data_IF_777426820146
#
_entry.id   IF_777426820146
#
_cell.length_a   1.000
_cell.length_b   1.000
_cell.length_c   1.000
_cell.angle_alpha   90.00
_cell.angle_beta   90.00
_cell.angle_gamma   90.00
#
_symmetry.space_group_name_H-M   'P 1'
#
loop_
_entity.id
_entity.type
_entity.pdbx_description
1 polymer ?
#
# COMPACT_ATOMS: atom_id res chain seq x y z
N UNK A 1 -27.33 52.75 40.82
CA UNK A 1 -28.06 52.35 39.65
C UNK A 1 -27.38 51.19 38.83
N UNK A 2 -27.69 49.70 39.07
CA UNK A 2 -26.71 48.97 38.02
C UNK A 2 -28.26 48.47 37.35
N UNK A 3 -28.18 48.31 36.21
CA UNK A 3 -28.95 47.63 35.36
C UNK A 3 -28.42 46.26 35.34
N UNK A 4 -29.93 45.95 35.06
CA UNK A 4 -30.18 44.17 35.28
C UNK A 4 -30.52 43.51 33.72
N UNK A 5 -29.74 42.34 33.77
CA UNK A 5 -29.50 41.56 33.02
C UNK A 5 -30.92 40.40 32.79
N UNK A 6 -31.21 40.84 31.63
CA UNK A 6 -32.84 39.89 31.90
C UNK A 6 -31.89 38.58 30.97
N UNK A 7 -32.19 37.85 31.54
CA UNK A 7 -31.81 36.12 30.82
C UNK A 7 -33.05 36.11 29.64
N UNK A 8 -32.69 35.77 28.49
CA UNK A 8 -33.44 35.36 27.38
C UNK A 8 -33.56 33.45 27.65
N UNK A 9 -34.72 32.90 27.49
CA UNK A 9 -34.65 31.80 27.70
C UNK A 9 -34.44 30.84 25.98
N UNK A 10 -33.96 29.68 25.79
CA UNK A 10 -33.92 29.32 24.85
C UNK A 10 -35.36 28.42 24.07
N UNK A 11 -35.32 28.67 22.77
CA UNK A 11 -36.53 28.61 22.32
C UNK A 11 -36.48 26.74 21.55
N UNK A 12 -37.30 26.69 22.00
CA UNK A 12 -37.91 24.87 21.68
C UNK A 12 -38.05 24.95 20.23
N UNK A 13 -37.31 24.24 19.21
CA UNK A 13 -38.21 23.37 17.60
C UNK A 13 -37.87 22.67 17.90
N UNK A 14 -39.22 22.28 17.46
CA UNK A 14 -39.10 20.96 17.56
C UNK A 14 -38.99 20.06 16.25
N UNK A 15 -38.18 19.04 15.97
CA UNK A 15 -37.48 18.13 14.58
C UNK A 15 -38.99 17.50 14.24
N UNK A 16 -39.05 17.83 12.91
CA UNK A 16 -39.91 16.81 11.99
C UNK A 16 -39.41 15.84 11.45
N UNK A 17 -39.12 14.32 12.19
CA UNK A 17 -38.55 13.10 11.57
C UNK A 17 -39.65 12.98 10.35
N UNK A 18 -38.86 12.47 9.40
CA UNK A 18 -39.78 11.75 8.38
C UNK A 18 -40.46 10.47 8.47
N UNK A 19 -41.45 9.59 8.51
CA UNK A 19 -41.79 8.35 8.36
C UNK A 19 -41.12 7.50 7.52
N UNK A 20 -40.94 6.43 8.44
CA UNK A 20 -39.91 4.86 8.16
C UNK A 20 -40.73 4.85 7.30
N UNK A 21 -40.27 3.74 6.03
CA UNK A 21 -40.80 3.51 4.79
C UNK A 21 -40.07 1.57 5.12
N UNK A 22 -40.94 1.00 5.67
CA UNK A 22 -40.70 -0.72 6.07
C UNK A 22 -40.62 -0.54 4.21
N UNK A 23 -39.34 -1.31 3.64
CA UNK A 23 -38.76 -1.78 2.84
C UNK A 23 -39.07 -3.53 3.06
N UNK A 24 -39.71 -4.12 2.45
CA UNK A 24 -39.78 -6.01 2.26
C UNK A 24 -38.92 -6.25 1.72
N UNK A 25 -38.35 -7.20 2.41
CA UNK A 25 -37.39 -8.32 2.18
C UNK A 25 -37.85 -9.28 1.37
N UNK A 26 -37.62 -9.16 0.00
CA UNK A 26 -37.31 -10.30 -1.04
C UNK A 26 -36.76 -11.05 -0.72
N UNK A 27 -36.60 -12.26 -0.33
CA UNK A 27 -35.70 -13.99 -0.26
C UNK A 27 -35.38 -13.90 -1.83
N UNK A 28 -34.04 -14.09 -1.77
CA UNK A 28 -33.51 -14.22 -3.05
C UNK A 28 -32.49 -15.80 -3.04
N UNK A 29 -32.94 -16.53 -4.04
CA UNK A 29 -32.45 -18.04 -3.72
C UNK A 29 -31.41 -18.24 -4.39
N UNK A 30 -30.76 -19.45 -2.90
CA UNK A 30 -29.59 -19.49 -3.34
C UNK A 30 -29.34 -20.58 -4.46
N UNK A 31 -28.91 -20.16 -5.79
CA UNK A 31 -28.60 -20.89 -6.96
C UNK A 31 -26.93 -21.46 -6.35
N UNK A 32 -26.95 -23.31 -5.72
CA UNK A 32 -25.77 -24.05 -5.89
C UNK A 32 -25.81 -24.42 -7.06
N UNK A 33 -24.55 -24.58 -7.30
CA UNK A 33 -23.60 -25.02 -8.69
C UNK A 33 -22.62 -26.03 -8.08
N UNK A 34 -23.35 -26.79 -8.69
CA UNK A 34 -22.72 -28.50 -8.42
C UNK A 34 -21.53 -28.67 -9.49
N UNK A 35 -20.17 -28.27 -9.05
CA UNK A 35 -19.41 -28.42 -10.27
C UNK A 35 -18.99 -29.94 -10.28
N UNK A 36 -18.98 -30.70 -11.51
CA UNK A 36 -18.85 -32.14 -11.65
C UNK A 36 -17.45 -32.11 -11.93
N UNK A 37 -16.94 -32.59 -11.75
CA UNK A 37 -15.23 -33.14 -12.13
C UNK A 37 -15.33 -33.92 -13.40
N UNK A 38 -15.46 -33.88 -14.77
CA UNK A 38 -14.70 -34.89 -15.05
C UNK A 38 -12.97 -35.41 -15.89
N UNK A 39 -12.67 -36.07 -15.22
CA UNK A 39 -11.44 -36.78 -15.81
C UNK A 39 -11.66 -36.85 -17.56
N UNK A 40 -10.51 -36.52 -17.04
CA UNK A 40 -9.42 -36.57 -19.09
C UNK A 40 -8.53 -37.55 -18.73
N UNK A 41 -8.24 -38.50 -19.26
CA UNK A 41 -7.57 -39.29 -19.05
C UNK A 41 -5.78 -38.33 -20.30
N UNK A 42 -4.81 -39.08 -20.33
CA UNK A 42 -3.96 -38.64 -21.32
C UNK A 42 -3.93 -39.82 -22.57
N UNK A 43 -3.73 -39.48 -23.64
CA UNK A 43 -3.40 -39.99 -25.10
C UNK A 43 -1.98 -40.04 -25.38
N UNK A 44 -1.24 -40.97 -25.42
CA UNK A 44 -0.32 -41.28 -25.66
C UNK A 44 0.07 -41.52 -27.42
N UNK A 45 0.52 -40.91 -28.02
CA UNK A 45 0.53 -41.70 -29.41
C UNK A 45 2.19 -41.36 -29.70
N UNK A 46 2.88 -42.31 -30.33
CA UNK A 46 4.15 -42.04 -31.05
C UNK A 46 4.23 -42.04 -31.96
N UNK A 47 4.79 -41.28 -33.21
CA UNK A 47 5.12 -41.46 -34.40
C UNK A 47 5.95 -40.93 -34.72
N UNK A 48 7.11 -42.00 -34.83
CA UNK A 48 8.48 -42.11 -35.64
C UNK A 48 7.81 -42.04 -37.03
N UNK A 49 8.40 -40.43 -37.72
CA UNK A 49 9.07 -40.79 -39.30
C UNK A 49 10.37 -40.74 -39.52
N UNK A 50 10.75 -41.48 -41.02
CA UNK A 50 12.20 -41.62 -41.04
C UNK A 50 12.81 -40.74 -41.57
N UNK A 51 14.25 -40.60 -41.60
CA UNK A 51 14.89 -39.97 -42.87
C UNK A 51 14.85 -40.29 -43.82
N UNK A 52 15.04 -39.40 -45.27
CA UNK A 52 15.25 -39.39 -46.32
C UNK A 52 16.30 -38.06 -46.62
N UNK A 53 17.41 -38.85 -47.29
CA UNK A 53 18.61 -38.27 -48.05
C UNK A 53 18.60 -37.11 -48.92
N UNK A 54 20.02 -36.25 -48.95
CA UNK A 54 20.69 -35.74 -49.97
C UNK A 54 19.97 -34.60 -50.58
N UNK A 55 20.60 -33.23 -50.61
CA UNK A 55 21.80 -33.21 -51.51
C UNK A 55 22.43 -31.68 -50.99
N UNK A 56 23.56 -31.38 -51.51
CA UNK A 56 24.60 -30.44 -51.22
C UNK A 56 24.35 -28.56 -51.97
N UNK A 57 24.20 -27.81 -51.37
CA UNK A 57 25.02 -26.96 -52.05
C UNK A 57 25.05 -25.69 -51.21
N UNK A 58 26.37 -25.23 -51.17
CA UNK A 58 27.03 -23.91 -50.91
C UNK A 58 27.16 -22.86 -49.42
N UNK A 59 28.63 -23.28 -49.06
CA UNK A 59 28.85 -22.67 -47.84
C UNK A 59 28.26 -21.00 -48.45
N UNK A 60 28.10 -20.21 -47.83
CA UNK A 60 28.51 -18.85 -47.46
C UNK A 60 28.09 -18.30 -45.98
N UNK A 61 29.40 -18.38 -45.70
CA UNK A 61 30.29 -18.15 -44.36
C UNK A 61 29.96 -16.42 -44.12
N UNK A 62 28.57 -16.13 -43.69
CA UNK A 62 28.06 -14.85 -43.06
C UNK A 62 28.30 -14.79 -41.56
N UNK A 63 29.44 -14.24 -41.22
CA UNK A 63 29.83 -14.29 -39.90
C UNK A 63 28.78 -13.26 -39.65
N UNK A 64 27.96 -13.64 -38.15
CA UNK A 64 27.46 -12.80 -37.51
C UNK A 64 27.95 -11.93 -36.98
N UNK A 65 27.50 -10.74 -37.49
CA UNK A 65 27.89 -9.12 -36.33
C UNK A 65 26.97 -9.53 -35.09
N UNK A 66 28.15 -9.66 -34.12
CA UNK A 66 27.40 -9.78 -32.69
C UNK A 66 27.54 -8.16 -32.23
N UNK A 67 26.28 -7.85 -32.85
CA UNK A 67 25.36 -6.50 -31.98
C UNK A 67 25.35 -6.63 -30.63
N UNK A 68 26.23 -6.72 -29.54
CA UNK A 68 26.52 -6.63 -28.44
C UNK A 68 24.71 -5.74 -27.82
N UNK A 69 23.99 -6.38 -28.27
CA UNK A 69 22.11 -6.08 -27.64
C UNK A 69 22.67 -6.59 -26.39
N UNK A 70 22.79 -5.11 -24.81
CA UNK A 70 22.54 -5.95 -24.24
C UNK A 70 20.78 -6.74 -23.91
N UNK A 71 21.19 -7.65 -23.35
CA UNK A 71 20.05 -8.89 -23.22
C UNK A 71 19.02 -7.95 -22.04
N UNK A 72 18.29 -7.77 -22.41
CA UNK A 72 17.22 -7.08 -21.59
C UNK A 72 16.30 -8.98 -21.31
N UNK A 73 16.58 -9.20 -19.99
CA UNK A 73 16.36 -10.65 -19.59
C UNK A 73 14.84 -10.75 -20.40
N UNK A 74 14.66 -11.72 -20.81
CA UNK A 74 12.81 -12.04 -20.97
C UNK A 74 12.58 -11.98 -20.48
N UNK A 75 11.58 -11.21 -20.24
CA UNK A 75 10.29 -11.07 -18.67
C UNK A 75 10.03 -12.53 -18.14
N UNK A 76 11.08 -12.88 -17.33
CA UNK A 76 10.65 -13.97 -16.74
C UNK A 76 9.24 -13.94 -15.95
N UNK A 77 8.56 -14.69 -16.30
CA UNK A 77 6.58 -13.98 -15.68
C UNK A 77 7.46 -13.15 -14.45
N UNK A 78 7.14 -12.20 -14.62
CA UNK A 78 7.15 -10.39 -13.72
C UNK A 78 5.97 -11.14 -12.56
N UNK A 79 6.21 -11.39 -11.84
CA UNK A 79 4.95 -11.83 -10.39
C UNK A 79 4.47 -10.14 -10.38
N UNK A 80 3.57 -10.72 -11.00
CA UNK A 80 2.82 -9.20 -10.99
C UNK A 80 2.07 -8.95 -9.44
N UNK A 81 1.84 -10.02 -8.49
CA UNK A 81 2.12 -9.60 -6.75
C UNK A 81 3.05 -9.41 -5.99
N UNK A 82 4.49 -8.94 -6.85
CA UNK A 82 5.41 -8.00 -5.98
C UNK A 82 4.89 -6.44 -5.09
N UNK A 83 4.10 -7.19 -4.26
CA UNK A 83 3.76 -6.72 -2.83
C UNK A 83 4.93 -6.26 -1.55
N UNK A 84 5.05 -5.44 -0.77
CA UNK A 84 5.67 -5.20 0.17
C UNK A 84 4.96 -6.32 1.01
N UNK A 85 6.02 -7.24 2.19
CA UNK A 85 5.81 -7.96 3.19
C UNK A 85 3.92 -7.45 3.90
N UNK A 86 3.29 -7.98 4.54
CA UNK A 86 2.60 -7.30 5.59
C UNK A 86 2.99 -6.42 7.11
N UNK A 87 3.84 -7.22 6.97
CA UNK A 87 4.91 -6.31 8.30
C UNK A 87 5.51 -5.09 7.55
N UNK A 88 6.06 -4.63 6.46
CA UNK A 88 6.80 -3.63 6.08
C UNK A 88 5.51 -2.57 5.92
N UNK A 89 4.37 -3.34 5.44
CA UNK A 89 3.12 -2.28 5.45
C UNK A 89 2.80 -1.74 6.73
N UNK A 90 2.53 -2.90 7.74
CA UNK A 90 1.87 -2.82 8.95
C UNK A 90 2.92 -1.20 9.91
N UNK A 91 4.65 -1.54 9.13
CA UNK A 91 5.53 -0.45 9.60
C UNK A 91 5.46 0.83 8.87
N UNK A 92 5.24 0.39 7.66
CA UNK A 92 5.08 2.07 7.08
C UNK A 92 3.89 2.71 7.72
N UNK A 93 2.44 2.34 7.89
CA UNK A 93 1.31 2.36 8.34
C UNK A 93 1.06 3.06 9.51
N UNK A 94 1.86 2.69 10.57
CA UNK A 94 2.09 3.17 12.08
C UNK A 94 3.44 4.23 11.76
N UNK A 95 4.32 3.99 11.31
CA UNK A 95 5.47 5.41 10.76
C UNK A 95 4.69 6.86 10.66
N UNK A 96 3.96 6.76 9.40
CA UNK A 96 3.17 7.65 8.63
C UNK A 96 2.03 8.13 9.86
N UNK A 97 1.36 7.41 10.26
CA UNK A 97 0.52 7.95 11.32
C UNK A 97 1.14 8.53 12.29
N UNK A 98 0.32 9.47 13.41
CA UNK A 98 0.37 9.82 14.65
C UNK A 98 -0.32 9.74 15.80
N UNK A 99 -1.76 9.29 14.88
CA UNK A 99 -3.38 9.82 15.40
C UNK A 99 -3.82 7.89 15.41
N UNK A 100 -4.30 7.55 16.83
CA UNK A 100 -5.45 6.00 16.39
C UNK A 100 -6.15 5.36 17.33
N UNK A 101 -6.54 5.00 18.26
CA UNK A 101 -7.61 4.58 19.16
C UNK A 101 -6.80 3.65 19.64
N UNK A 102 -6.18 3.59 21.27
CA UNK A 102 -5.76 3.06 21.92
C UNK A 102 -7.06 2.30 22.85
N UNK A 103 -7.45 1.17 22.79
CA UNK A 103 -8.46 -0.11 23.39
C UNK A 103 -7.70 -0.80 24.82
N UNK A 104 -8.55 -0.58 25.43
CA UNK A 104 -7.95 -1.47 26.76
C UNK A 104 -9.20 -1.49 27.34
N UNK A 105 -8.87 -2.43 29.20
CA UNK A 105 -9.92 -2.25 30.00
C UNK A 105 -10.03 -1.60 31.07
N UNK A 106 -10.86 -1.31 31.57
CA UNK A 106 -11.53 -0.31 32.63
C UNK A 106 -10.92 -1.24 33.83
N UNK A 107 -10.71 -0.52 35.66
CA UNK A 107 -10.91 -1.19 36.25
C UNK A 107 -12.32 -2.35 37.15
N UNK A 108 -13.12 -2.03 36.23
CA UNK A 108 -14.39 -2.80 36.09
C UNK A 108 -14.34 -3.82 34.94
N UNK A 109 -13.88 -4.09 34.31
CA UNK A 109 -13.38 -4.90 33.01
C UNK A 109 -14.16 -4.63 31.88
N UNK A 110 -14.48 -3.01 31.52
CA UNK A 110 -15.25 -2.43 30.19
C UNK A 110 -14.19 -2.49 29.30
N UNK A 111 -14.76 -2.81 28.06
CA UNK A 111 -13.83 -2.52 27.28
C UNK A 111 -13.62 -1.02 26.87
N UNK A 112 -12.64 0.31 26.70
CA UNK A 112 -12.09 1.59 26.33
C UNK A 112 -11.68 1.76 25.28
N UNK A 113 -12.07 2.45 24.58
CA UNK A 113 -11.41 2.81 23.32
C UNK A 113 -11.46 4.34 23.17
N UNK A 114 -10.23 4.96 23.39
CA UNK A 114 -9.86 6.29 23.38
C UNK A 114 -8.77 6.50 22.42
N UNK A 115 -9.10 8.17 21.91
CA UNK A 115 -8.16 8.19 20.62
C UNK A 115 -6.84 9.26 21.51
N UNK A 116 -5.85 8.63 20.85
CA UNK A 116 -4.48 8.88 21.44
C UNK A 116 -3.93 9.30 20.33
N UNK A 117 -2.94 10.19 20.38
CA UNK A 117 -1.85 10.61 19.84
C UNK A 117 -0.08 9.61 20.07
N UNK A 118 0.38 9.09 19.42
CA UNK A 118 1.56 7.93 19.57
C UNK A 118 2.37 8.86 18.53
N UNK A 119 3.82 8.80 18.64
CA UNK A 119 5.13 8.40 18.07
C UNK A 119 5.51 6.80 18.46
N UNK A 120 6.51 6.96 17.16
CA UNK A 120 7.18 5.31 17.36
C UNK A 120 8.69 5.50 17.32
N UNK A 121 9.46 4.44 18.21
CA UNK A 121 10.36 3.80 17.71
C UNK A 121 11.22 3.72 16.67
N UNK A 122 12.50 3.30 16.41
CA UNK A 122 13.22 2.15 15.94
C UNK A 122 12.45 1.00 15.18
N UNK A 123 12.35 -0.12 16.44
CA UNK A 123 11.74 -1.35 16.70
C UNK A 123 10.24 -1.13 15.93
N UNK A 124 9.48 0.15 15.96
CA UNK A 124 8.09 0.17 15.56
C UNK A 124 7.30 0.20 17.04
N UNK A 125 7.76 0.52 18.28
CA UNK A 125 6.71 0.47 19.74
C UNK A 125 6.28 1.65 19.45
N UNK A 126 4.96 1.64 19.93
CA UNK A 126 4.40 3.15 19.83
C UNK A 126 4.36 3.84 21.01
N UNK A 127 4.40 4.93 21.27
CA UNK A 127 4.80 5.59 22.76
C UNK A 127 3.71 7.06 22.73
N UNK A 128 2.72 6.30 23.91
CA UNK A 128 1.82 7.85 24.14
C UNK A 128 2.62 8.62 25.02
N UNK A 129 1.59 9.67 25.21
CA UNK A 129 1.81 10.93 26.49
C UNK A 129 0.39 11.04 27.12
N UNK A 130 -0.26 9.80 27.82
CA UNK A 130 -1.46 9.83 28.67
C UNK A 130 -1.95 10.54 29.71
N UNK A 131 -2.59 11.64 29.74
CA UNK A 131 -2.57 12.76 30.76
C UNK A 131 -3.61 11.68 31.55
N UNK A 132 -3.62 12.65 33.16
CA UNK A 132 -4.34 11.88 34.38
C UNK A 132 -5.91 11.22 33.87
N UNK A 133 -6.74 12.13 33.06
CA UNK A 133 -7.71 12.26 33.17
C UNK A 133 -7.93 10.73 32.44
N UNK A 134 -6.76 10.49 31.46
CA UNK A 134 -6.93 9.13 29.97
C UNK A 134 -6.87 7.67 31.26
N UNK A 135 -6.38 7.98 32.52
CA UNK A 135 -5.64 6.97 33.12
C UNK A 135 -6.68 5.99 33.72
N UNK A 136 -7.95 6.27 33.13
CA UNK A 136 -9.06 5.25 33.42
C UNK A 136 -8.93 3.51 33.31
N UNK A 137 -7.77 3.38 32.84
CA UNK A 137 -7.39 2.05 32.62
C UNK A 137 -6.33 1.14 33.18
N UNK A 138 -6.33 -0.27 33.25
CA UNK A 138 -5.20 -0.78 34.12
C UNK A 138 -4.32 -1.40 33.19
N UNK A 139 -2.91 -0.92 33.66
CA UNK A 139 -1.72 -0.80 33.37
C UNK A 139 -1.19 -2.56 33.47
N UNK A 140 -0.47 -3.19 32.48
CA UNK A 140 -0.19 -4.42 32.08
C UNK A 140 -1.28 -5.54 31.81
N UNK A 141 -2.13 -4.73 31.33
CA UNK A 141 -3.43 -5.19 30.53
C UNK A 141 -3.34 -5.64 29.21
N UNK A 142 -3.77 -6.51 28.60
CA UNK A 142 -3.74 -6.64 27.43
C UNK A 142 -4.50 -5.36 26.36
N UNK A 143 -3.48 -4.58 25.60
CA UNK A 143 -4.28 -3.16 24.45
C UNK A 143 -4.34 -3.34 23.85
N UNK A 144 -4.53 -2.43 22.54
CA UNK A 144 -4.56 -2.22 21.17
C UNK A 144 -4.58 -1.32 20.63
N UNK A 145 -3.55 -0.89 19.97
CA UNK A 145 -3.24 0.72 19.42
C UNK A 145 -4.33 0.09 17.79
N UNK A 146 -5.12 0.71 17.44
CA UNK A 146 -5.82 0.55 15.87
C UNK A 146 -5.42 1.78 15.24
N UNK A 147 -5.34 1.57 13.64
CA UNK A 147 -4.91 2.46 13.36
C UNK A 147 -5.49 2.45 11.74
N UNK A 148 -5.67 4.17 11.09
CA UNK A 148 -6.52 3.76 9.90
C UNK A 148 -5.62 4.58 9.08
N UNK A 149 -5.53 4.53 7.78
CA UNK A 149 -4.85 5.12 6.73
C UNK A 149 -5.19 5.74 5.82
N UNK A 150 -5.74 6.24 5.23
CA UNK A 150 -6.40 6.86 3.66
C UNK A 150 -5.46 6.96 2.80
N UNK A 151 -5.58 6.47 1.58
CA UNK A 151 -4.83 6.49 0.65
C UNK A 151 -5.90 6.74 -0.51
N UNK A 152 -5.23 7.75 -0.86
CA UNK A 152 -6.31 8.92 -2.33
C UNK A 152 -7.53 8.62 -2.04
N UNK A 153 -7.95 8.75 -1.40
CA UNK A 153 -9.77 8.73 -0.92
C UNK A 153 -10.54 7.86 -0.98
N UNK A 154 -9.65 6.53 -1.27
CA UNK A 154 -10.17 5.45 -2.28
C UNK A 154 -10.35 4.03 -1.84
N UNK A 155 -9.57 3.80 -0.64
CA UNK A 155 -8.84 2.69 0.19
C UNK A 155 -8.76 3.07 1.40
N UNK A 156 -8.78 2.24 2.15
CA UNK A 156 -8.10 2.73 4.01
C UNK A 156 -7.76 1.29 4.41
N UNK A 157 -6.39 1.33 4.59
CA UNK A 157 -5.17 0.43 5.34
C UNK A 157 -5.41 0.63 6.48
N UNK A 158 -5.39 -0.30 7.29
CA UNK A 158 -5.70 -0.90 8.64
C UNK A 158 -4.65 -1.41 9.13
N UNK A 159 -4.34 -1.13 10.43
CA UNK A 159 -3.24 -1.71 11.31
C UNK A 159 -3.71 -1.63 13.02
N UNK A 160 -3.63 -2.95 13.24
CA UNK A 160 -4.06 -3.41 14.79
C UNK A 160 -3.13 -3.88 15.59
N UNK A 161 -2.05 -3.07 16.60
CA UNK A 161 -1.34 -3.67 17.51
C UNK A 161 -1.30 -4.08 18.84
N UNK A 162 -1.47 -4.81 18.88
CA UNK A 162 -1.74 -5.88 20.60
C UNK A 162 -0.91 -5.78 20.75
N UNK A 163 -0.84 -5.97 22.39
CA UNK A 163 0.09 -6.39 23.23
C UNK A 163 -0.24 -5.64 24.83
N UNK A 164 0.35 -5.15 26.03
CA UNK A 164 0.49 -4.95 26.81
C UNK A 164 0.85 -3.35 26.75
N UNK A 165 0.05 -2.57 27.57
CA UNK A 165 0.35 -1.28 27.72
C UNK A 165 1.20 -0.73 29.12
N UNK A 166 2.37 -0.52 28.89
CA UNK A 166 3.56 -0.52 29.86
C UNK A 166 4.32 0.72 30.32
N UNK A 167 4.35 1.26 31.44
CA UNK A 167 4.84 2.37 31.41
C UNK A 167 6.57 1.81 32.07
N UNK A 168 7.30 2.75 30.73
CA UNK A 168 8.79 2.42 31.12
C UNK A 168 9.48 2.24 32.42
N UNK A 169 10.39 1.92 32.95
CA UNK A 169 11.16 2.02 33.92
C UNK A 169 12.43 2.59 33.59
N UNK A 170 12.70 2.61 32.96
CA UNK A 170 14.73 2.79 32.69
C UNK A 170 14.80 3.59 32.57
N UNK A 171 14.99 4.22 33.12
CA UNK A 171 15.90 6.25 32.95
C UNK A 171 16.37 6.21 31.04
N UNK A 172 17.06 5.50 30.82
CA UNK A 172 17.54 5.55 29.60
C UNK A 172 16.65 5.21 27.94
N UNK A 173 15.79 4.31 28.36
CA UNK A 173 14.49 4.35 27.85
C UNK A 173 13.71 5.31 27.45
N UNK A 174 13.34 6.12 28.56
CA UNK A 174 12.74 7.41 29.26
C UNK A 174 12.87 8.79 28.63
N UNK A 175 14.62 8.90 28.50
CA UNK A 175 15.15 9.87 27.26
C UNK A 175 14.89 9.55 26.49
N UNK A 176 14.94 8.23 25.90
CA UNK A 176 14.85 8.02 24.30
C UNK A 176 13.54 8.36 24.37
N UNK A 177 12.60 8.05 24.59
CA UNK A 177 11.16 8.19 23.73
C UNK A 177 10.78 9.30 24.41
N UNK A 178 11.16 10.27 25.11
CA UNK A 178 10.97 11.71 25.19
C UNK A 178 11.59 12.36 24.18
N UNK A 179 12.88 12.20 23.19
CA UNK A 179 13.35 12.81 22.34
C UNK A 179 12.52 12.58 20.93
N UNK A 180 12.39 11.12 20.88
CA UNK A 180 11.10 11.02 20.33
C UNK A 180 9.87 11.41 19.61
N UNK A 181 8.95 11.69 20.97
CA UNK A 181 8.27 12.40 21.13
C UNK A 181 8.06 13.84 21.23
N UNK A 182 8.90 14.34 21.63
CA UNK A 182 9.77 15.79 21.21
C UNK A 182 9.62 16.36 19.61
N UNK A 183 10.76 15.42 19.18
CA UNK A 183 10.64 15.33 17.17
C UNK A 183 9.38 15.21 16.87
N UNK A 184 8.94 14.33 16.93
CA UNK A 184 7.30 14.26 16.32
C UNK A 184 6.35 14.72 16.69
N UNK A 185 6.27 16.11 17.47
CA UNK A 185 5.09 16.28 17.89
C UNK A 185 5.60 18.28 18.47
N UNK A 186 7.23 18.18 18.91
CA UNK A 186 7.56 19.73 18.99
C UNK A 186 7.14 20.37 20.43
N UNK A 187 7.11 19.05 21.11
CA UNK A 187 6.18 19.38 22.99
C UNK A 187 7.18 18.75 23.65
N UNK A 188 7.27 18.88 24.76
CA UNK A 188 7.60 18.25 25.71
C UNK A 188 6.86 17.15 26.68
N UNK A 189 7.15 15.74 26.65
CA UNK A 189 6.22 15.35 27.18
C UNK A 189 7.07 15.32 28.41
N UNK A 190 5.48 14.80 29.63
CA UNK A 190 5.88 14.57 31.36
C UNK A 190 6.49 13.33 31.03
N UNK A 191 7.34 13.05 31.87
CA UNK A 191 7.90 11.65 32.36
C UNK A 191 7.20 10.88 32.76
N UNK A 192 6.71 10.90 33.62
CA UNK A 192 5.38 10.19 34.03
C UNK A 192 4.55 10.25 33.38
N UNK A 193 3.85 10.83 32.30
CA UNK A 193 3.14 10.44 30.91
C UNK A 193 3.16 9.58 30.30
N UNK A 194 4.78 9.00 30.31
CA UNK A 194 5.30 8.15 29.24
C UNK A 194 4.97 6.79 29.12
N UNK A 195 4.05 6.36 28.69
CA UNK A 195 3.35 5.24 27.82
C UNK A 195 3.99 4.14 26.82
N UNK A 196 4.36 2.85 26.76
CA UNK A 196 4.02 2.13 25.01
C UNK A 196 3.64 0.79 25.60
N UNK A 197 3.13 -0.07 24.21
CA UNK A 197 2.76 -0.76 24.07
C UNK A 197 3.65 -1.54 23.41
N UNK A 198 4.02 -2.96 24.43
CA UNK A 198 4.72 -4.03 24.32
C UNK A 198 4.17 -4.77 23.11
N UNK A 199 4.27 -4.91 22.01
CA UNK A 199 3.98 -5.30 20.80
C UNK A 199 4.28 -6.57 20.69
N UNK A 200 2.70 -7.65 20.59
CA UNK A 200 2.57 -9.06 20.85
C UNK A 200 2.38 -10.07 19.14
N UNK A 201 1.24 -9.32 18.88
CA UNK A 201 0.40 -9.59 17.69
C UNK A 201 0.59 -8.16 16.72
N UNK A 202 0.30 -8.40 15.55
CA UNK A 202 -0.27 -7.02 14.72
C UNK A 202 -1.55 -8.46 13.68
N UNK A 203 -2.47 -7.37 13.31
CA UNK A 203 -3.07 -7.79 12.30
C UNK A 203 -3.44 -6.08 11.36
N UNK A 204 -2.79 -6.77 9.99
CA UNK A 204 -2.88 -5.74 8.87
C UNK A 204 -4.08 -6.06 7.66
N UNK A 205 -4.58 -5.00 7.68
CA UNK A 205 -5.97 -5.12 6.07
C UNK A 205 -5.71 -4.21 5.37
N UNK A 206 -5.40 -4.44 4.30
CA UNK A 206 -5.39 -3.29 3.14
C UNK A 206 -6.78 -2.70 2.95
N UNK A 207 -7.92 -3.02 3.33
CA UNK A 207 -9.42 -2.14 3.09
C UNK A 207 -10.07 -3.25 4.06
N UNK A 208 -11.32 -2.26 4.12
CA UNK A 208 -12.58 -2.89 5.21
C UNK A 208 -12.74 -4.20 4.93
N UNK A 209 -13.19 -4.20 3.38
CA UNK A 209 -13.60 -5.76 2.65
C UNK A 209 -12.73 -6.59 2.70
N UNK A 210 -11.53 -6.44 3.26
CA UNK A 210 -10.35 -7.75 3.34
C UNK A 210 -10.34 -8.25 4.57
N UNK A 211 -9.94 -9.62 4.52
CA UNK A 211 -9.74 -10.39 5.98
C UNK A 211 -8.56 -9.51 6.28
N UNK A 212 -8.44 -9.68 7.33
CA UNK A 212 -6.52 -9.32 8.40
C UNK A 212 -5.78 -10.48 8.15
N UNK A 213 -4.81 -10.26 7.31
CA UNK A 213 -3.12 -10.96 8.01
C UNK A 213 -2.67 -10.56 9.34
N UNK A 214 -2.15 -11.65 10.31
CA UNK A 214 -1.65 -12.07 11.36
C UNK A 214 -0.21 -11.88 10.65
N UNK A 215 0.66 -10.97 11.19
CA UNK A 215 2.25 -10.72 11.16
C UNK A 215 2.52 -11.03 13.07
N UNK A 216 3.58 -12.09 13.15
CA UNK A 216 4.38 -12.04 14.24
C UNK A 216 5.37 -10.79 14.86
N UNK A 217 5.29 -10.66 15.70
CA UNK A 217 5.99 -9.38 16.85
C UNK A 217 7.67 -9.57 15.79
N UNK A 218 7.99 -10.51 15.68
CA UNK A 218 9.61 -10.74 15.79
C UNK A 218 9.48 -10.11 14.12
N UNK A 219 8.95 -10.50 13.27
CA UNK A 219 8.65 -10.30 11.98
C UNK A 219 8.48 -8.45 11.50
N UNK A 220 7.41 -7.73 12.45
CA UNK A 220 7.48 -6.48 12.48
C UNK A 220 8.09 -5.97 13.34
N UNK A 221 9.12 -6.06 14.14
CA UNK A 221 10.32 -5.27 14.53
C UNK A 221 11.08 -5.13 13.46
N UNK A 222 11.52 -6.51 12.36
CA UNK A 222 12.56 -6.22 11.78
C UNK A 222 12.40 -5.76 10.53
N UNK A 223 11.02 -5.74 10.16
CA UNK A 223 10.44 -4.70 9.03
C UNK A 223 10.96 -3.72 9.03
N UNK A 224 11.33 -2.37 7.79
CA UNK A 224 11.79 -1.45 7.68
C UNK A 224 10.64 -0.49 7.17
N UNK A 225 9.90 0.24 7.09
CA UNK A 225 8.82 1.17 6.60
C UNK A 225 9.18 1.56 5.30
N UNK A 226 8.31 1.46 4.31
CA UNK A 226 8.88 1.43 2.83
C UNK A 226 9.32 2.63 2.71
N UNK A 227 10.60 2.66 2.18
CA UNK A 227 11.57 3.96 1.85
C UNK A 227 10.80 5.41 1.20
N UNK A 228 9.50 5.21 -0.02
CA UNK A 228 9.19 6.06 -0.24
C UNK A 228 7.66 6.84 0.19
N UNK A 229 7.14 6.59 1.54
CA UNK A 229 6.75 6.70 2.84
C UNK A 229 5.48 7.91 2.90
N UNK A 230 6.99 8.84 3.16
CA UNK A 230 6.81 10.19 3.18
C UNK A 230 6.63 10.84 1.77
N UNK A 231 6.71 10.32 0.21
CA UNK A 231 6.19 10.85 -0.47
C UNK A 231 5.56 10.74 -1.32
N UNK A 232 5.12 8.84 -1.03
CA UNK A 232 4.22 8.45 -1.69
C UNK A 232 2.70 9.24 -1.99
N UNK A 233 1.94 9.58 -1.14
CA UNK A 233 1.06 10.43 -1.35
C UNK A 233 1.17 11.84 -2.24
N UNK A 234 2.54 12.18 -2.68
CA UNK A 234 2.63 14.09 -3.17
C UNK A 234 2.95 12.82 -4.63
N UNK A 235 3.78 11.70 -4.78
CA UNK A 235 3.74 10.57 -6.34
C UNK A 235 2.10 10.82 -6.99
N UNK A 236 1.09 9.94 -6.22
CA UNK A 236 -0.05 9.72 -6.17
C UNK A 236 -0.62 10.72 -6.46
N UNK A 237 -0.61 11.88 -6.39
CA UNK A 237 -1.16 12.91 -6.58
C UNK A 237 -0.43 13.96 -8.07
N UNK A 238 0.41 13.53 -8.15
CA UNK A 238 1.29 13.86 -9.12
C UNK A 238 0.58 13.35 -10.36
N UNK A 239 0.92 11.78 -10.39
CA UNK A 239 0.31 11.14 -11.27
C UNK A 239 -0.85 11.10 -11.78
N UNK A 240 -1.96 11.62 -10.83
CA UNK A 240 -3.27 11.93 -10.49
C UNK A 240 -3.84 13.12 -11.20
N UNK A 241 -3.04 13.78 -11.25
CA UNK A 241 -3.39 15.31 -11.50
C UNK A 241 -2.48 15.58 -12.37
N UNK A 242 -1.30 15.60 -12.79
CA UNK A 242 -0.51 15.90 -13.74
C UNK A 242 -0.05 15.17 -15.21
N UNK A 243 -0.61 13.62 -14.93
CA UNK A 243 0.02 12.76 -15.51
C UNK A 243 -0.62 11.56 -16.09
N UNK A 244 -2.29 12.05 -15.79
CA UNK A 244 -3.26 10.90 -16.53
C UNK A 244 -3.36 10.25 -17.68
N UNK A 245 -3.10 10.97 -18.71
CA UNK A 245 -2.51 10.01 -19.92
C UNK A 245 -2.01 9.40 -19.90
N UNK A 246 -0.79 9.48 -19.67
CA UNK A 246 0.49 8.50 -19.32
C UNK A 246 0.16 7.20 -18.50
N UNK A 247 -0.22 7.40 -17.58
CA UNK A 247 -0.78 6.49 -16.90
C UNK A 247 -2.05 5.77 -17.30
N UNK A 248 -2.84 6.19 -17.90
CA UNK A 248 -3.72 5.58 -18.61
C UNK A 248 -3.12 4.66 -19.66
N UNK A 249 -2.34 5.15 -20.45
CA UNK A 249 -1.42 4.20 -21.65
C UNK A 249 -0.50 3.08 -20.79
N UNK A 250 0.08 3.82 -19.99
CA UNK A 250 0.60 2.74 -19.11
C UNK A 250 -0.09 1.53 -18.34
N UNK A 251 -1.31 1.83 -18.00
CA UNK A 251 -2.46 0.34 -17.79
C UNK A 251 -2.67 -0.22 -18.61
N UNK A 252 -2.94 0.60 -19.86
CA UNK A 252 -3.22 -0.36 -21.23
C UNK A 252 -1.73 -1.15 -21.97
N UNK A 253 -1.01 -0.91 -21.34
CA UNK A 253 0.50 -1.97 -21.37
C UNK A 253 1.14 -2.88 -20.65
N UNK A 254 0.56 -2.67 -19.53
CA UNK A 254 1.02 -3.07 -18.58
C UNK A 254 -0.17 -4.18 -17.53
N UNK A 255 -1.62 -3.78 -18.14
CA UNK A 255 -2.34 -5.12 -17.77
C UNK A 255 -2.92 -5.65 -18.84
N UNK A 256 -2.30 -7.20 -18.66
CA UNK A 256 -3.09 -7.73 -19.21
C UNK A 256 -4.95 -7.93 -19.37
N UNK A 257 -5.27 -7.00 -20.30
CA UNK A 257 -6.30 -7.05 -20.49
C UNK A 257 -6.82 -6.60 -21.81
N UNK A 258 -8.06 -7.63 -22.36
CA UNK A 258 -8.80 -7.52 -24.00
C UNK A 258 -9.38 -5.94 -23.81
N UNK A 259 -9.76 -5.57 -22.91
CA UNK A 259 -10.78 -4.35 -22.25
C UNK A 259 -9.77 -3.39 -22.56
N UNK A 260 -10.89 -1.92 -22.93
CA UNK A 260 -10.15 -0.59 -23.01
C UNK A 260 -9.95 -0.07 -21.76
N UNK A 261 -9.18 0.10 -21.13
CA UNK A 261 -8.82 1.10 -20.30
C UNK A 261 -9.31 2.43 -20.53
N UNK A 262 -10.75 2.88 -19.97
CA UNK A 262 -11.16 4.00 -20.16
C UNK A 262 -10.87 5.39 -19.23
N UNK A 263 -9.90 4.88 -18.15
CA UNK A 263 -9.49 5.42 -16.75
C UNK A 263 -8.89 5.11 -15.84
N UNK A 264 -8.00 5.37 -15.29
CA UNK A 264 -6.85 4.69 -14.49
C UNK A 264 -6.46 5.90 -13.40
N UNK A 265 -7.12 5.34 -12.05
CA UNK A 265 -6.54 6.38 -11.07
C UNK A 265 -5.40 5.67 -9.85
N UNK A 266 -4.43 6.17 -9.84
CA UNK A 266 -2.78 5.77 -8.88
C UNK A 266 -3.40 5.44 -7.37
N UNK A 267 -3.51 4.57 -6.87
CA UNK A 267 -3.90 4.38 -5.08
C UNK A 267 -3.26 4.58 -4.30
N UNK A 268 -1.78 3.88 -4.70
CA UNK A 268 -0.45 4.17 -3.82
C UNK A 268 0.24 4.01 -4.74
N UNK A 269 1.84 3.87 -3.86
CA UNK A 269 3.00 3.90 -4.17
C UNK A 269 3.96 3.03 -3.48
N UNK A 270 4.59 2.02 -3.21
CA UNK A 270 5.46 1.39 -2.48
C UNK A 270 7.01 1.35 -3.69
N UNK A 271 7.93 0.89 -2.84
CA UNK A 271 9.16 0.52 -3.18
C UNK A 271 9.15 -0.26 -4.38
N UNK A 272 8.39 -1.37 -4.68
CA UNK A 272 7.69 -2.34 -5.66
C UNK A 272 7.00 -2.02 -6.95
N UNK A 273 6.54 -0.54 -7.16
CA UNK A 273 5.14 -0.53 -7.68
C UNK A 273 4.06 0.52 -7.80
N UNK A 274 2.71 0.44 -7.98
CA UNK A 274 1.72 1.27 -7.82
C UNK A 274 0.11 0.48 -7.73
N UNK A 275 -0.13 0.81 -6.95
CA UNK A 275 -1.45 -0.06 -7.02
C UNK A 275 -2.73 1.33 -7.63
N UNK A 276 -3.66 0.34 -8.25
CA UNK A 276 -4.49 1.24 -9.00
C UNK A 276 -5.38 0.82 -9.77
N UNK A 277 -6.18 1.95 -9.81
CA UNK A 277 -8.05 1.30 -10.09
C UNK A 277 -7.95 1.65 -11.23
N UNK A 278 -8.78 0.67 -12.00
CA UNK A 278 -8.62 0.89 -13.53
C UNK A 278 -10.52 0.85 -13.94
N UNK A 279 -10.87 1.64 -14.84
CA UNK A 279 -12.28 1.35 -14.89
C UNK A 279 -12.17 1.03 -16.00
N UNK A 280 -12.82 0.15 -16.81
CA UNK A 280 -13.41 -0.54 -17.99
C UNK A 280 -14.69 -0.29 -17.82
N UNK A 281 -15.67 0.62 -18.95
CA UNK A 281 -16.78 0.84 -19.49
C UNK A 281 -17.97 0.79 -17.91
N UNK A 282 -18.12 -0.30 -17.35
CA UNK A 282 -19.33 -0.93 -16.33
C UNK A 282 -18.63 -1.20 -14.93
N UNK A 283 -17.00 -1.55 -15.03
CA UNK A 283 -16.28 -2.07 -14.14
C UNK A 283 -14.84 -1.39 -13.27
N UNK A 284 -15.21 -1.41 -12.34
CA UNK A 284 -13.42 -1.27 -11.72
C UNK A 284 -13.16 -2.48 -11.19
N UNK A 285 -11.90 -2.41 -11.51
CA UNK A 285 -10.69 -3.20 -10.82
C UNK A 285 -9.68 -2.86 -10.17
N UNK A 286 -9.34 -3.48 -9.05
CA UNK A 286 -7.70 -2.72 -8.58
C UNK A 286 -6.72 -3.82 -9.11
N UNK A 287 -5.63 -2.94 -9.44
CA UNK A 287 -4.40 -3.81 -10.18
C UNK A 287 -3.17 -3.73 -9.42
N UNK A 288 -2.38 -4.10 -9.17
CA UNK A 288 -1.12 -4.27 -9.24
C UNK A 288 -0.22 -3.89 -10.46
N UNK A 289 0.96 -3.25 -10.22
CA UNK A 289 1.69 -2.60 -11.44
C UNK A 289 2.85 -2.59 -10.80
N UNK A 290 4.06 -3.79 -11.00
CA UNK A 290 5.32 -3.70 -10.75
C UNK A 290 6.36 -2.36 -11.24
N UNK A 291 6.60 -1.99 -10.38
CA UNK A 291 8.60 -1.44 -10.99
C UNK A 291 9.11 -2.09 -11.49
N UNK A 292 9.65 -2.04 -12.61
CA UNK A 292 10.91 -2.91 -13.42
C UNK A 292 11.96 -3.07 -12.83
N UNK A 293 12.10 -2.20 -11.70
CA UNK A 293 13.00 -2.63 -10.66
C UNK A 293 13.03 -2.15 -9.00
N UNK A 294 13.27 -2.01 -8.02
CA UNK A 294 13.67 -1.87 -6.31
C UNK A 294 13.22 -0.07 -6.45
N UNK A 295 12.78 0.29 -6.01
CA UNK A 295 13.17 1.87 -5.88
C UNK A 295 13.28 2.24 -4.46
N UNK A 296 14.18 2.73 -3.91
CA UNK A 296 14.71 3.48 -2.51
C UNK A 296 14.46 4.64 -2.95
N UNK A 297 13.99 5.91 -3.47
CA UNK A 297 13.41 7.47 -3.26
C UNK A 297 12.82 7.70 -3.86
N UNK A 298 12.40 8.90 -3.99
CA UNK A 298 10.97 9.75 -4.34
C UNK A 298 12.07 9.84 -6.34
N UNK A 299 13.24 10.31 -6.29
CA UNK A 299 13.63 10.65 -8.08
C UNK A 299 13.45 8.84 -8.80
N UNK A 300 13.90 7.72 -7.72
CA UNK A 300 13.96 6.38 -8.37
C UNK A 300 12.27 5.98 -8.90
N UNK A 301 11.51 6.42 -7.88
CA UNK A 301 10.00 5.94 -8.60
C UNK A 301 9.74 7.23 -10.04
N UNK A 302 9.98 8.57 -9.77
CA UNK A 302 9.61 9.47 -11.27
C UNK A 302 10.67 9.02 -12.29
N UNK A 303 12.00 8.15 -11.84
CA UNK A 303 12.72 7.67 -13.14
C UNK A 303 11.98 6.37 -13.85
N UNK A 304 11.34 5.46 -12.92
CA UNK A 304 10.94 4.29 -12.96
C UNK A 304 9.30 4.58 -13.60
N UNK A 305 8.82 5.36 -13.35
CA UNK A 305 7.37 6.27 -14.00
C UNK A 305 7.68 6.14 -15.16
N UNK A 306 8.40 7.38 -15.40
CA UNK A 306 8.84 7.93 -16.78
C UNK A 306 9.62 6.88 -17.87
N UNK A 307 10.15 6.01 -17.35
CA UNK A 307 10.58 4.58 -18.01
C UNK A 307 8.98 3.61 -18.58
N UNK A 308 8.57 4.11 -17.94
CA UNK A 308 7.57 2.89 -18.11
C UNK A 308 6.50 3.50 -18.79
N UNK A 309 6.34 5.26 -18.52
CA UNK A 309 5.44 5.90 -19.68
C UNK A 309 6.32 6.13 -21.37
N UNK A 310 8.15 6.18 -21.35
CA UNK A 310 7.94 6.26 -22.43
C UNK A 310 8.11 4.88 -23.28
N UNK A 311 7.96 3.96 -22.50
CA UNK A 311 7.99 2.02 -22.90
C UNK A 311 6.44 2.04 -23.48
N UNK A 312 5.66 2.65 -22.44
CA UNK A 312 3.81 2.65 -23.64
C UNK A 312 3.51 3.26 -24.45
N UNK A 313 4.49 4.01 -24.92
CA UNK A 313 4.09 5.17 -25.96
C UNK A 313 4.77 4.68 -26.85
N UNK A 314 6.07 3.64 -26.68
CA UNK A 314 6.77 3.48 -27.98
C UNK A 314 5.66 2.26 -28.44
N UNK A 315 5.22 1.64 -27.33
CA UNK A 315 4.41 0.17 -27.50
C UNK A 315 2.99 0.84 -28.29
N UNK A 316 2.50 1.64 -27.63
CA UNK A 316 1.21 2.62 -28.33
C UNK A 316 1.46 2.62 -29.85
N UNK A 317 2.30 3.67 -30.03
CA UNK A 317 3.10 4.02 -31.45
C UNK A 317 3.27 2.66 -32.75
N UNK A 318 3.63 1.58 -32.19
CA UNK A 318 4.67 0.95 -33.12
C UNK A 318 6.10 1.58 -33.46
N UNK A 319 6.47 1.87 -32.75
CA UNK A 319 7.57 3.09 -32.85
C UNK A 319 8.86 2.18 -33.30
N UNK A 320 9.43 2.55 -33.97
CA UNK A 320 10.97 1.76 -34.49
C UNK A 320 12.01 3.09 -34.55
N UNK A 321 13.09 2.59 -33.73
CA UNK A 321 13.95 3.79 -33.56
C UNK A 321 14.48 3.82 -34.79
N UNK A 322 14.52 4.86 -35.34
CA UNK A 322 15.39 5.64 -36.60
C UNK A 322 17.09 5.49 -36.45
N UNK A 323 17.67 5.10 -37.86
CA UNK A 323 18.76 5.36 -37.95
C UNK A 323 19.27 6.22 -37.40
N UNK A 324 20.50 6.27 -36.90
CA UNK A 324 20.95 7.87 -36.55
C UNK A 324 22.61 8.00 -36.80
N UNK A 325 22.90 8.74 -37.14
CA UNK A 325 24.52 9.26 -37.32
C UNK A 325 25.29 9.25 -35.62
N UNK A 326 25.79 8.15 -35.24
CA UNK A 326 26.81 8.32 -34.23
C UNK A 326 27.80 9.66 -34.23
N UNK A 327 27.94 9.91 -33.66
CA UNK A 327 29.44 11.17 -33.32
C UNK A 327 30.38 10.22 -33.35
N UNK A 328 31.37 10.64 -34.50
CA UNK A 328 32.72 9.87 -34.65
C UNK A 328 33.74 10.60 -33.81
N UNK A 329 33.34 11.79 -33.37
CA UNK A 329 35.07 12.24 -32.89
C UNK A 329 34.63 12.52 -31.41
N UNK A 330 35.37 12.10 -30.23
CA UNK A 330 35.38 12.68 -29.12
C UNK A 330 36.69 13.62 -29.15
N UNK A 331 36.48 14.64 -28.27
CA UNK A 331 37.52 15.58 -27.92
C UNK A 331 37.79 15.28 -26.08
N UNK A 332 38.83 14.81 -25.80
CA UNK A 332 39.45 14.65 -24.66
C UNK A 332 39.18 16.11 -23.83
N UNK A 333 38.63 16.31 -22.85
CA UNK A 333 38.45 17.40 -21.76
C UNK A 333 39.34 17.06 -20.93
N UNK A 334 40.29 17.81 -20.09
CA UNK A 334 41.05 17.28 -19.27
C UNK A 334 40.30 18.52 -17.97
#
# INVERSE_FOLDING_TARGET
>A
MLPQIQSLSPRYVPSILPPATTSHFSTSKLISFSTTLSSIKPFAENTKVSLSKNNPCLNLSIKPLKCSVSVIPEPTQIDLQKKPSPAEVARTIIELSSVGTLSTLTSEGWPLGIGVRFAVDSNGTPIFCLNSSDRCFLLDRKSSLHVQFEQSGTRTTQCTLQGSLDKPEDPAALKKFHSIWERRFGEEADADLIYVVSVEKIVQKEDFKEDGIWVDSSEYKIANPDPLRDSAKNIVNEINTNQTEDFERICSVYVDSDLKVTHAKAIWVDRLGLDVHIHFERAMFEVRIPFPREVTDEKGAKSSFNCMSQLAWEVEKSYTIPEFEKGKLLKQIR
#
